data_IF_375961412971
#
_entry.id   IF_375961412971
#
_cell.length_a   1.000
_cell.length_b   1.000
_cell.length_c   1.000
_cell.angle_alpha   90.00
_cell.angle_beta   90.00
_cell.angle_gamma   90.00
#
_symmetry.space_group_name_H-M   'P 1'
#
loop_
_entity.id
_entity.type
_entity.pdbx_description
1 polymer ?
#
# COMPACT_ATOMS: atom_id res chain seq x y z
N UNK A 1 69.52 -23.87 3.52
CA UNK A 1 69.16 -24.29 2.48
C UNK A 1 68.39 -25.51 3.39
N UNK A 2 67.49 -25.05 4.15
CA UNK A 2 66.30 -26.36 5.56
C UNK A 2 64.93 -26.40 4.34
N UNK A 3 64.99 -27.70 4.22
CA UNK A 3 64.08 -27.68 3.64
C UNK A 3 62.60 -27.48 4.75
N UNK A 4 61.24 -26.91 4.21
CA UNK A 4 60.11 -26.84 4.74
C UNK A 4 59.43 -27.84 5.09
N UNK A 5 59.27 -28.80 5.76
CA UNK A 5 58.57 -30.34 6.25
C UNK A 5 57.31 -29.79 5.82
N UNK A 6 56.52 -30.83 4.94
CA UNK A 6 55.64 -30.86 3.84
C UNK A 6 54.30 -30.74 4.76
N UNK A 7 54.44 -31.17 5.63
CA UNK A 7 53.42 -31.19 6.92
C UNK A 7 52.65 -29.79 7.17
N UNK A 8 53.74 -28.96 6.82
CA UNK A 8 53.52 -27.79 7.46
C UNK A 8 53.11 -27.02 6.51
N UNK A 9 52.96 -27.20 5.01
CA UNK A 9 52.57 -26.60 4.06
C UNK A 9 50.94 -27.10 3.59
N UNK A 10 50.84 -28.56 3.90
CA UNK A 10 49.63 -29.12 3.97
C UNK A 10 48.88 -28.42 5.29
N UNK A 11 49.09 -28.53 6.22
CA UNK A 11 47.80 -27.35 7.54
C UNK A 11 47.99 -26.34 6.99
N UNK A 12 48.91 -25.48 6.04
CA UNK A 12 48.27 -24.22 6.10
C UNK A 12 47.45 -23.86 4.83
N UNK A 13 47.98 -24.73 4.22
CA UNK A 13 46.77 -25.06 2.48
C UNK A 13 45.32 -25.81 3.26
N UNK A 14 45.45 -26.52 3.86
CA UNK A 14 43.91 -26.63 4.42
C UNK A 14 43.09 -25.91 5.30
N UNK A 15 44.23 -25.14 6.44
CA UNK A 15 43.49 -23.37 6.98
C UNK A 15 42.96 -22.69 6.26
N UNK A 16 43.72 -22.39 5.17
CA UNK A 16 43.07 -21.33 4.37
C UNK A 16 42.12 -21.70 3.33
N UNK A 17 42.00 -22.93 2.95
CA UNK A 17 40.58 -23.49 2.26
C UNK A 17 39.34 -23.50 2.90
N UNK A 18 39.57 -23.80 4.22
CA UNK A 18 38.12 -23.60 5.45
C UNK A 18 37.88 -22.52 5.48
N UNK A 19 39.01 -21.54 5.77
CA UNK A 19 38.39 -19.60 5.86
C UNK A 19 37.61 -19.17 4.71
N UNK A 20 38.08 -19.76 3.41
CA UNK A 20 37.38 -19.46 2.22
C UNK A 20 36.35 -20.11 2.10
N UNK A 21 36.33 -21.00 2.48
CA UNK A 21 34.77 -22.12 2.48
C UNK A 21 33.85 -21.64 3.51
N UNK A 22 34.49 -20.91 4.86
CA UNK A 22 33.37 -20.22 5.84
C UNK A 22 33.29 -19.41 5.44
N UNK A 23 33.67 -18.12 4.81
CA UNK A 23 33.37 -16.74 4.42
C UNK A 23 32.17 -16.53 2.64
N UNK A 24 32.51 -17.83 2.07
CA UNK A 24 31.97 -17.45 0.70
C UNK A 24 30.55 -18.45 1.27
N UNK A 25 30.04 -19.58 2.44
CA UNK A 25 29.35 -19.87 2.94
C UNK A 25 28.19 -19.14 3.84
N UNK A 26 28.96 -17.92 4.69
CA UNK A 26 28.74 -16.76 5.61
C UNK A 26 27.97 -15.47 4.16
N UNK A 27 28.58 -15.24 3.33
CA UNK A 27 28.68 -14.69 2.55
C UNK A 27 27.13 -14.66 1.76
N UNK A 28 26.92 -16.28 1.24
CA UNK A 28 25.67 -16.76 0.90
C UNK A 28 24.76 -17.10 1.27
N UNK A 29 24.87 -17.32 3.45
CA UNK A 29 23.96 -16.83 3.93
C UNK A 29 23.30 -15.53 4.31
N UNK A 30 23.64 -14.36 4.23
CA UNK A 30 23.31 -12.89 4.51
C UNK A 30 22.99 -12.52 3.10
N UNK A 31 22.75 -12.82 1.73
CA UNK A 31 22.19 -13.08 0.78
C UNK A 31 20.74 -13.52 0.22
N UNK A 32 20.15 -14.54 1.48
CA UNK A 32 18.79 -14.58 1.17
C UNK A 32 18.38 -13.22 2.01
N UNK A 33 18.21 -12.44 0.78
CA UNK A 33 16.90 -11.37 1.28
C UNK A 33 15.58 -12.42 1.39
N UNK A 34 15.05 -12.49 2.69
CA UNK A 34 14.00 -13.10 2.60
C UNK A 34 12.78 -12.53 1.94
N UNK A 35 12.42 -13.18 0.74
CA UNK A 35 11.25 -12.46 0.22
C UNK A 35 9.93 -12.76 0.79
N UNK A 36 9.97 -13.12 1.63
CA UNK A 36 9.01 -13.33 3.06
C UNK A 36 8.50 -11.54 3.31
N UNK A 37 7.75 -11.46 1.96
CA UNK A 37 6.25 -10.67 2.17
C UNK A 37 5.44 -11.52 3.32
N UNK A 38 5.30 -10.41 4.06
CA UNK A 38 4.47 -11.58 5.33
C UNK A 38 2.79 -11.43 5.19
N UNK A 39 2.73 -13.01 4.40
CA UNK A 39 1.30 -13.79 3.74
C UNK A 39 1.16 -13.33 5.18
N UNK A 40 -0.08 -12.49 4.97
CA UNK A 40 -1.22 -12.55 6.10
C UNK A 40 -1.51 -14.13 5.93
N UNK A 41 -0.98 -14.74 7.09
CA UNK A 41 -1.92 -16.26 6.80
C UNK A 41 -2.59 -15.97 8.39
N UNK A 42 -3.58 -15.65 8.34
CA UNK A 42 -5.00 -15.84 8.64
C UNK A 42 -5.48 -16.98 8.93
N UNK A 43 -5.04 -18.34 9.80
CA UNK A 43 -5.07 -19.73 9.87
C UNK A 43 -4.63 -20.64 8.64
N UNK A 44 -4.37 -21.93 9.67
CA UNK A 44 -4.34 -23.44 9.01
C UNK A 44 -3.74 -23.72 7.72
N UNK A 45 -2.33 -22.89 7.43
CA UNK A 45 -2.28 -22.70 5.76
C UNK A 45 -2.45 -22.67 4.89
N UNK A 46 -3.52 -22.26 5.04
CA UNK A 46 -4.59 -21.25 3.89
C UNK A 46 -3.97 -19.91 3.58
N UNK A 47 -3.31 -19.79 1.99
CA UNK A 47 -3.12 -18.21 2.06
C UNK A 47 -4.10 -17.41 0.85
N UNK A 48 -3.92 -16.61 0.89
CA UNK A 48 -5.03 -15.43 -0.37
C UNK A 48 -3.76 -15.49 -1.52
N UNK A 49 -4.39 -15.92 -2.87
CA UNK A 49 -3.80 -16.28 -3.99
C UNK A 49 -4.17 -15.45 -5.03
N UNK A 50 -5.50 -15.00 -4.64
CA UNK A 50 -5.74 -13.95 -5.27
C UNK A 50 -7.26 -13.50 -5.05
N UNK A 51 -8.22 -13.00 -5.38
CA UNK A 51 -9.71 -12.35 -5.42
C UNK A 51 -10.09 -12.66 -6.98
N UNK A 52 -11.88 -12.71 -6.70
CA UNK A 52 -12.69 -13.18 -7.73
C UNK A 52 -13.80 -12.24 -7.74
N UNK A 53 -14.61 -12.04 -8.03
CA UNK A 53 -16.20 -11.24 -7.95
C UNK A 53 -17.03 -11.63 -8.73
N UNK A 54 -18.37 -11.58 -8.22
CA UNK A 54 -19.56 -11.96 -8.62
C UNK A 54 -20.92 -10.54 -8.44
N UNK A 55 -21.66 -10.59 -9.70
CA UNK A 55 -22.69 -9.41 -9.59
C UNK A 55 -23.83 -10.00 -8.70
N UNK A 56 -24.02 -8.90 -8.20
CA UNK A 56 -25.40 -9.43 -7.46
C UNK A 56 -25.90 -8.27 -7.64
N UNK A 57 -27.39 -8.35 -7.15
CA UNK A 57 -28.19 -7.42 -6.56
C UNK A 57 -28.48 -6.49 -5.65
N UNK A 58 -28.71 -4.90 -5.86
CA UNK A 58 -29.40 -4.16 -4.62
C UNK A 58 -30.18 -5.04 -3.70
N UNK A 59 -31.03 -6.15 -3.75
CA UNK A 59 -31.62 -6.84 -2.85
C UNK A 59 -31.09 -7.89 -2.00
N UNK A 60 -30.00 -8.30 -2.75
CA UNK A 60 -28.86 -8.98 -1.73
C UNK A 60 -28.01 -8.37 -0.93
N UNK A 61 -27.83 -7.24 -0.84
CA UNK A 61 -27.00 -5.95 0.26
C UNK A 61 -27.83 -6.14 1.44
N UNK A 62 -27.21 -6.86 2.47
CA UNK A 62 -27.83 -6.54 4.13
C UNK A 62 -27.72 -4.99 4.02
N UNK A 63 -29.05 -4.47 4.87
CA UNK A 63 -29.14 -2.98 5.18
C UNK A 63 -29.58 -2.67 3.94
N UNK A 64 -29.79 -2.80 2.59
CA UNK A 64 -29.59 -1.48 1.10
C UNK A 64 -30.88 -0.73 1.89
N UNK A 65 -31.99 -1.70 1.76
CA UNK A 65 -33.67 -0.93 1.89
C UNK A 65 -33.56 -0.07 3.17
N UNK A 66 -32.58 -0.26 4.33
CA UNK A 66 -32.50 0.65 5.27
C UNK A 66 -31.26 1.98 5.80
N UNK A 67 -30.64 1.78 4.66
CA UNK A 67 -29.26 2.68 5.10
C UNK A 67 -29.81 3.67 4.22
N UNK A 68 -28.54 4.53 5.26
CA UNK A 68 -28.91 6.25 4.78
C UNK A 68 -28.30 7.01 3.67
N UNK A 69 -28.37 6.12 2.61
CA UNK A 69 -27.78 6.41 1.52
C UNK A 69 -27.73 8.01 0.82
N UNK A 70 -28.30 8.72 1.21
CA UNK A 70 -28.09 10.32 1.18
C UNK A 70 -26.88 11.17 1.76
N UNK A 71 -26.77 10.53 2.90
CA UNK A 71 -25.11 10.97 3.62
C UNK A 71 -23.94 10.69 2.54
N UNK A 72 -23.83 9.69 2.02
CA UNK A 72 -22.77 9.29 0.82
C UNK A 72 -22.36 10.21 0.14
N UNK A 73 -23.54 10.86 -0.83
CA UNK A 73 -24.00 11.84 -1.80
C UNK A 73 -22.66 12.96 -2.05
N UNK A 74 -23.02 14.11 -0.68
CA UNK A 74 -21.55 15.16 -0.72
C UNK A 74 -20.46 14.47 -0.42
N UNK A 75 -19.91 13.26 -0.38
CA UNK A 75 -18.43 13.06 -0.32
C UNK A 75 -18.13 12.39 -1.86
N UNK A 76 -19.48 11.56 -2.34
CA UNK A 76 -19.43 11.30 -3.76
C UNK A 76 -19.09 12.24 -4.68
N UNK A 77 -19.51 13.36 -4.52
CA UNK A 77 -19.64 14.45 -5.36
C UNK A 77 -18.17 15.41 -4.98
N UNK A 78 -17.68 15.68 -3.89
CA UNK A 78 -16.27 15.89 -3.37
C UNK A 78 -15.05 15.12 -4.17
N UNK A 79 -15.32 13.60 -4.22
CA UNK A 79 -14.59 12.98 -4.86
C UNK A 79 -14.48 12.99 -6.61
N UNK A 80 -15.92 13.14 -6.78
CA UNK A 80 -15.98 13.77 -8.38
C UNK A 80 -15.48 15.08 -8.70
N UNK A 81 -15.36 16.40 -7.83
CA UNK A 81 -14.05 17.26 -8.15
C UNK A 81 -12.95 17.08 -8.26
N UNK A 82 -12.65 15.74 -7.87
CA UNK A 82 -10.89 15.88 -8.36
C UNK A 82 -10.89 15.08 -9.67
N UNK A 83 -12.00 14.52 -10.64
CA UNK A 83 -11.99 14.91 -11.57
C UNK A 83 -11.68 15.52 -12.56
N UNK A 84 -11.66 17.19 -12.04
CA UNK A 84 -12.01 18.41 -12.49
C UNK A 84 -10.74 18.26 -13.84
N UNK A 85 -10.32 18.46 -14.95
CA UNK A 85 -9.60 18.88 -15.77
C UNK A 85 -8.97 17.23 -16.17
N UNK A 86 -9.01 16.39 -15.12
CA UNK A 86 -8.40 15.13 -15.86
C UNK A 86 -9.35 14.49 -17.31
N UNK A 87 -8.59 13.93 -18.01
CA UNK A 87 -8.55 13.11 -19.26
C UNK A 87 -9.44 11.95 -18.99
N UNK A 88 -10.05 11.65 -20.07
CA UNK A 88 -11.25 10.82 -19.57
C UNK A 88 -10.84 9.21 -18.99
N UNK A 89 -9.27 9.16 -20.53
CA UNK A 89 -8.83 7.59 -20.68
C UNK A 89 -8.04 7.53 -19.11
N UNK A 90 -7.92 8.71 -17.99
CA UNK A 90 -7.44 8.84 -16.86
C UNK A 90 -7.62 7.23 -16.09
N UNK A 91 -6.59 6.69 -15.38
CA UNK A 91 -7.01 5.50 -14.60
C UNK A 91 -7.58 6.37 -13.45
N UNK A 92 -8.59 5.64 -12.17
CA UNK A 92 -8.83 6.47 -11.35
C UNK A 92 -8.33 5.65 -10.03
N UNK A 93 -7.51 4.32 -10.46
CA UNK A 93 -6.75 3.54 -9.00
C UNK A 93 -5.11 3.13 -10.01
N UNK A 94 -4.55 3.97 -10.09
CA UNK A 94 -3.50 3.58 -10.79
C UNK A 94 -2.50 3.38 -10.00
N UNK A 95 -2.51 2.88 -8.93
CA UNK A 95 -1.81 2.02 -7.87
C UNK A 95 -2.57 0.78 -8.18
N UNK A 96 -3.57 0.47 -8.36
CA UNK A 96 -4.00 -0.91 -8.40
C UNK A 96 -3.83 -1.17 -9.97
N UNK A 97 -2.14 -2.12 -9.83
CA UNK A 97 -1.94 -3.25 -10.68
C UNK A 97 -2.72 -4.40 -10.11
N UNK A 98 -4.04 -4.24 -10.44
CA UNK A 98 -4.84 -5.57 -10.25
C UNK A 98 -4.67 -6.66 -10.59
N UNK A 99 -4.59 -7.65 -9.70
CA UNK A 99 -4.28 -9.10 -9.84
C UNK A 99 -2.86 -9.50 -11.16
N UNK A 100 -2.71 -10.55 -10.54
CA UNK A 100 -1.80 -11.65 -11.52
C UNK A 100 -2.67 -11.99 -12.82
N UNK A 101 -2.39 -11.53 -14.14
CA UNK A 101 -3.39 -11.70 -14.99
C UNK A 101 -4.39 -10.82 -16.33
N UNK A 102 -4.37 -9.62 -15.01
CA UNK A 102 -4.78 -8.38 -15.52
C UNK A 102 -4.07 -8.31 -16.69
N UNK A 103 -4.79 -7.97 -18.40
CA UNK A 103 -3.64 -6.76 -19.13
C UNK A 103 -3.69 -5.60 -18.65
N UNK A 104 -2.46 -5.04 -18.84
CA UNK A 104 -1.78 -4.19 -18.77
C UNK A 104 -2.51 -2.67 -18.85
N UNK A 105 -3.16 -1.75 -17.84
CA UNK A 105 -3.90 -0.70 -17.71
C UNK A 105 -5.00 -0.49 -17.49
N UNK A 106 -6.00 -1.71 -16.96
CA UNK A 106 -7.27 -1.77 -16.11
C UNK A 106 -7.11 -1.91 -15.09
N UNK A 107 -7.94 -0.94 -14.58
CA UNK A 107 -7.82 -0.60 -12.97
C UNK A 107 -9.07 -1.32 -12.42
N UNK A 108 -9.48 -1.76 -11.12
CA UNK A 108 -11.04 -2.01 -10.09
C UNK A 108 -11.78 -0.84 -10.73
N UNK A 109 -11.17 0.18 -10.75
CA UNK A 109 -11.67 1.75 -10.55
C UNK A 109 -12.04 2.15 -11.98
N UNK A 110 -11.75 1.74 -13.05
CA UNK A 110 -11.82 2.13 -14.44
C UNK A 110 -11.62 3.16 -14.67
N UNK A 111 -11.99 4.16 -15.48
CA UNK A 111 -11.04 5.86 -16.21
C UNK A 111 -12.25 6.71 -15.34
N UNK A 112 -11.66 8.12 -15.43
CA UNK A 112 -12.11 8.91 -15.47
C UNK A 112 -13.65 9.42 -16.23
N UNK A 113 -13.53 8.73 -17.18
CA UNK A 113 -14.92 8.80 -18.45
C UNK A 113 -16.03 7.68 -17.82
N UNK A 114 -15.60 6.66 -17.32
CA UNK A 114 -16.56 6.17 -16.75
C UNK A 114 -17.75 6.58 -16.03
N UNK A 115 -17.01 6.98 -14.80
CA UNK A 115 -17.87 7.87 -13.69
C UNK A 115 -18.15 9.12 -14.15
N UNK A 116 -18.17 9.94 -15.00
CA UNK A 116 -18.49 11.10 -15.15
C UNK A 116 -19.98 11.30 -15.35
N UNK A 117 -21.12 10.21 -15.99
CA UNK A 117 -22.56 10.15 -16.14
C UNK A 117 -22.77 10.14 -14.53
N UNK A 118 -22.22 9.64 -13.48
CA UNK A 118 -22.71 9.05 -12.47
C UNK A 118 -22.26 10.66 -11.43
N UNK A 119 -21.18 11.16 -11.72
CA UNK A 119 -21.02 12.59 -11.05
C UNK A 119 -21.72 13.28 -11.40
N UNK A 120 -21.86 14.06 -12.73
CA UNK A 120 -23.39 14.48 -13.27
C UNK A 120 -24.42 14.65 -12.67
N UNK A 121 -24.84 13.23 -12.40
CA UNK A 121 -26.43 13.16 -11.88
C UNK A 121 -26.13 13.34 -10.29
N UNK A 122 -25.04 12.94 -9.57
CA UNK A 122 -25.20 13.36 -8.18
C UNK A 122 -24.60 14.88 -7.85
N UNK A 123 -24.51 15.60 -8.75
CA UNK A 123 -24.24 17.02 -8.49
C UNK A 123 -25.62 17.39 -8.85
N UNK A 124 -26.19 17.08 -9.65
CA UNK A 124 -27.97 17.84 -10.35
C UNK A 124 -28.32 17.29 -8.57
N UNK A 125 -27.95 16.12 -8.53
CA UNK A 125 -29.32 15.98 -7.34
C UNK A 125 -28.92 16.29 -5.93
N UNK A 126 -27.39 17.29 -5.67
CA UNK A 126 -27.04 17.84 -4.63
C UNK A 126 -27.81 19.03 -4.80
N UNK A 127 -27.67 19.65 -6.02
CA UNK A 127 -28.09 21.18 -6.20
C UNK A 127 -29.64 21.28 -6.26
N UNK A 128 -30.24 20.65 -6.65
CA UNK A 128 -31.77 19.82 -6.84
C UNK A 128 -32.97 19.57 -5.80
N UNK A 129 -32.73 18.72 -4.66
CA UNK A 129 -33.20 18.07 -3.41
C UNK A 129 -33.07 18.92 -1.92
N UNK A 130 -34.54 19.20 -2.78
CA UNK A 130 -36.05 19.12 -1.39
C UNK A 130 -35.25 19.36 -0.01
N UNK A 131 -36.44 20.13 0.80
CA UNK A 131 -36.25 20.84 2.40
C UNK A 131 -36.46 18.70 3.17
N UNK A 132 -36.98 17.86 2.54
CA UNK A 132 -37.57 16.31 2.88
C UNK A 132 -36.10 15.70 2.83
N UNK A 133 -35.62 15.27 3.97
CA UNK A 133 -34.83 14.14 4.37
C UNK A 133 -35.23 12.76 3.44
N UNK A 134 -36.59 12.78 3.73
CA UNK A 134 -36.67 10.98 2.69
C UNK A 134 -36.92 11.01 1.81
N UNK A 135 -37.09 12.43 0.90
CA UNK A 135 -37.24 12.75 -0.41
C UNK A 135 -35.62 12.03 -0.82
N UNK A 136 -34.93 12.64 -0.17
CA UNK A 136 -33.43 12.86 -0.48
C UNK A 136 -32.80 11.46 -0.40
N UNK A 137 -33.26 10.21 0.90
CA UNK A 137 -32.39 8.88 0.81
C UNK A 137 -33.13 8.46 -0.42
N UNK A 138 -34.21 8.32 -0.79
CA UNK A 138 -35.27 7.62 -1.79
C UNK A 138 -34.35 7.78 -2.98
N UNK A 139 -34.01 9.08 -3.63
CA UNK A 139 -33.03 9.55 -4.91
C UNK A 139 -32.12 9.03 -4.81
N UNK A 140 -31.28 9.02 -3.75
CA UNK A 140 -29.66 8.44 -3.30
C UNK A 140 -29.66 6.89 -3.53
N UNK A 141 -30.99 6.29 -3.21
CA UNK A 141 -30.87 5.00 -3.37
C UNK A 141 -31.04 4.64 -4.54
N UNK A 142 -32.09 5.61 -5.99
CA UNK A 142 -32.38 5.25 -7.02
C UNK A 142 -31.03 5.58 -7.86
N UNK A 143 -30.54 6.63 -7.69
CA UNK A 143 -28.82 7.11 -8.31
C UNK A 143 -28.04 6.07 -8.15
N UNK A 144 -27.75 5.25 -6.73
CA UNK A 144 -27.11 4.25 -6.91
C UNK A 144 -27.70 2.84 -7.73
N UNK A 145 -29.19 2.36 -7.82
CA UNK A 145 -29.61 1.42 -8.41
C UNK A 145 -29.75 1.62 -9.74
N UNK A 146 -29.05 2.76 -10.47
CA UNK A 146 -29.34 3.13 -11.84
C UNK A 146 -28.02 3.16 -12.12
N UNK A 147 -27.05 3.42 -11.59
CA UNK A 147 -25.64 3.97 -12.04
C UNK A 147 -24.48 2.86 -12.07
N UNK A 148 -24.68 1.69 -10.78
CA UNK A 148 -24.52 1.05 -10.27
C UNK A 148 -24.60 -0.40 -10.11
N UNK A 149 -23.63 -1.10 -10.36
CA UNK A 149 -24.05 -2.59 -10.29
C UNK A 149 -22.88 -3.38 -9.07
N UNK A 150 -23.58 -3.69 -8.12
CA UNK A 150 -23.27 -4.47 -6.76
C UNK A 150 -22.12 -5.38 -7.33
N UNK A 151 -21.08 -5.58 -6.67
CA UNK A 151 -20.40 -6.70 -6.71
C UNK A 151 -19.76 -7.53 -5.68
N UNK A 152 -20.20 -8.52 -5.38
CA UNK A 152 -19.54 -9.25 -3.78
C UNK A 152 -18.25 -9.55 -4.28
N UNK A 153 -17.45 -9.36 -3.54
CA UNK A 153 -15.79 -9.47 -3.50
C UNK A 153 -15.41 -10.93 -2.85
N UNK A 154 -14.69 -12.01 -3.61
CA UNK A 154 -14.35 -12.96 -3.33
C UNK A 154 -12.90 -13.48 -2.98
N UNK A 155 -12.34 -13.88 -2.00
CA UNK A 155 -10.86 -14.25 -1.87
C UNK A 155 -10.78 -15.56 -2.64
N UNK A 156 -9.90 -15.65 -3.09
CA UNK A 156 -9.29 -16.98 -3.42
C UNK A 156 -7.93 -17.36 -2.75
N UNK A 157 -8.58 -18.60 -2.12
CA UNK A 157 -7.75 -19.11 -1.13
C UNK A 157 -7.16 -20.34 -1.88
N UNK A 158 -5.84 -20.95 -0.94
CA UNK A 158 -4.73 -21.88 -1.62
C UNK A 158 -4.69 -22.25 -0.21
N UNK A 159 -5.14 -24.12 -0.22
CA UNK A 159 -4.43 -24.81 0.84
C UNK A 159 -4.01 -26.08 0.43
N UNK A 160 -2.77 -26.34 0.57
CA UNK A 160 -2.31 -27.50 0.58
C UNK A 160 -2.93 -28.97 1.14
N UNK A 161 -2.87 -30.01 0.20
CA UNK A 161 -3.95 -30.90 1.02
C UNK A 161 -3.32 -32.46 0.56
N UNK A 162 -3.47 -33.23 1.08
CA UNK A 162 -2.76 -34.70 0.66
C UNK A 162 -2.71 -34.88 -0.58
N UNK A 163 -4.21 -34.71 -1.42
CA UNK A 163 -4.36 -34.92 -2.88
C UNK A 163 -3.68 -33.35 -3.71
N UNK A 164 -3.14 -32.90 -3.04
CA UNK A 164 -2.86 -31.42 -4.45
C UNK A 164 -3.31 -30.49 -3.49
N UNK A 165 -2.67 -29.33 -3.92
CA UNK A 165 -3.30 -28.21 -3.88
C UNK A 165 -4.25 -27.52 -4.40
N UNK A 166 -5.48 -26.81 -3.46
CA UNK A 166 -6.80 -27.30 -3.63
C UNK A 166 -6.80 -25.10 -3.04
N UNK A 167 -8.00 -24.72 -4.65
CA UNK A 167 -8.30 -23.28 -4.26
C UNK A 167 -9.83 -23.34 -4.15
N UNK A 168 -10.48 -22.32 -3.83
CA UNK A 168 -11.89 -22.27 -3.19
C UNK A 168 -12.08 -20.68 -2.95
N UNK A 169 -13.25 -19.84 -2.84
CA UNK A 169 -13.86 -19.18 -3.30
C UNK A 169 -14.36 -18.58 -1.70
N UNK A 170 -14.38 -17.89 -0.62
CA UNK A 170 -14.61 -17.54 0.39
C UNK A 170 -14.74 -15.40 0.24
N UNK A 171 -16.49 -15.44 0.98
CA UNK A 171 -16.70 -14.19 1.24
C UNK A 171 -16.40 -13.25 2.55
N UNK A 172 -15.32 -13.83 3.51
CA UNK A 172 -14.48 -13.67 4.41
C UNK A 172 -13.62 -12.27 3.61
N UNK A 173 -13.75 -11.42 4.82
CA UNK A 173 -12.61 -9.69 5.03
C UNK A 173 -12.39 -9.26 6.26
N UNK A 174 -11.80 -8.90 6.24
CA UNK A 174 -11.15 -8.27 7.28
C UNK A 174 -11.71 -6.74 7.34
N UNK A 175 -12.30 -6.59 8.64
CA UNK A 175 -12.74 -4.66 8.74
C UNK A 175 -11.83 -4.27 9.69
N UNK A 176 -10.97 -3.04 9.32
CA UNK A 176 -10.42 -2.81 10.69
C UNK A 176 -10.94 -1.03 10.55
N UNK A 177 -10.50 0.11 11.61
CA UNK A 177 -11.03 1.32 11.46
C UNK A 177 -9.83 1.92 11.84
N UNK A 178 -9.37 3.31 11.47
CA UNK A 178 -8.60 4.56 11.72
C UNK A 178 -9.55 5.84 11.86
N UNK A 179 -8.46 6.32 12.54
CA UNK A 179 -9.27 7.84 13.61
C UNK A 179 -7.80 8.78 13.24
N UNK A 180 -8.32 10.29 13.11
CA UNK A 180 -7.37 11.40 13.18
C UNK A 180 -7.28 11.43 14.43
N UNK A 181 -6.24 11.02 15.64
CA UNK A 181 -6.00 11.72 16.66
C UNK A 181 -6.23 13.14 16.88
N UNK A 182 -6.14 13.78 18.12
CA UNK A 182 -6.51 14.96 18.31
C UNK A 182 -5.73 15.25 19.53
N UNK A 183 -4.37 15.73 19.44
CA UNK A 183 -3.59 16.08 20.75
C UNK A 183 -3.20 17.55 21.31
N UNK A 184 -2.90 17.78 22.32
CA UNK A 184 -2.47 19.43 22.54
C UNK A 184 -1.13 19.88 21.99
N UNK A 185 -0.94 20.84 21.72
CA UNK A 185 0.01 20.94 20.72
C UNK A 185 1.19 22.50 21.40
N UNK A 186 1.99 23.13 21.38
CA UNK A 186 2.40 24.69 21.28
C UNK A 186 3.35 24.93 20.50
N UNK A 187 3.29 26.45 19.80
CA UNK A 187 4.32 26.75 18.67
C UNK A 187 5.55 27.21 19.52
N UNK A 188 5.39 26.83 20.65
CA UNK A 188 6.89 27.51 21.59
C UNK A 188 7.31 25.74 22.06
N UNK A 189 8.72 25.83 21.98
CA UNK A 189 8.96 24.88 22.70
C UNK A 189 9.02 24.73 24.78
N UNK A 190 8.30 23.98 25.32
CA UNK A 190 8.58 23.56 26.64
C UNK A 190 9.32 22.69 27.20
N UNK A 191 9.18 22.25 28.35
CA UNK A 191 9.49 21.02 29.16
C UNK A 191 8.63 19.88 28.89
N UNK A 192 7.04 20.55 29.00
CA UNK A 192 5.45 19.84 28.33
C UNK A 192 5.92 19.75 26.94
N UNK A 193 6.21 20.18 26.03
CA UNK A 193 5.92 20.14 24.97
C UNK A 193 7.29 20.50 24.27
N UNK A 194 7.86 19.13 24.71
CA UNK A 194 9.33 19.05 24.24
C UNK A 194 9.90 18.17 22.87
N UNK A 195 8.69 17.72 22.44
CA UNK A 195 8.90 16.81 21.07
C UNK A 195 8.60 17.56 19.79
N UNK A 196 9.14 18.29 18.88
CA UNK A 196 9.04 18.54 17.87
C UNK A 196 8.25 17.52 16.70
N UNK A 197 7.30 18.61 15.73
CA UNK A 197 6.97 17.74 14.72
C UNK A 197 7.06 18.51 13.71
N UNK A 198 8.26 17.41 12.69
CA UNK A 198 8.91 17.66 11.75
C UNK A 198 7.55 18.59 10.52
N UNK A 199 8.17 19.38 9.30
CA UNK A 199 7.37 19.04 8.25
C UNK A 199 8.84 18.23 7.11
N UNK A 200 7.89 17.65 6.26
CA UNK A 200 9.15 17.23 5.37
C UNK A 200 10.56 17.77 5.45
N UNK A 201 11.53 16.83 5.39
CA UNK A 201 12.90 17.97 5.44
C UNK A 201 12.98 17.83 4.17
N UNK A 202 14.01 19.02 3.66
CA UNK A 202 14.28 19.85 1.96
C UNK A 202 15.15 18.53 1.99
N UNK A 203 16.07 18.17 2.66
CA UNK A 203 16.81 17.08 2.01
C UNK A 203 17.08 15.53 2.03
N UNK A 204 15.76 15.16 2.43
CA UNK A 204 15.35 14.25 2.62
C UNK A 204 14.77 13.45 0.48
N UNK A 205 15.50 12.46 0.34
CA UNK A 205 15.72 11.85 -1.25
C UNK A 205 14.93 11.09 -1.45
N UNK A 206 13.58 10.81 -1.69
CA UNK A 206 13.34 9.46 -2.22
C UNK A 206 13.58 8.89 -3.24
N UNK A 207 14.40 8.07 -3.61
CA UNK A 207 14.98 7.59 -4.74
C UNK A 207 14.07 6.07 -5.05
N UNK A 208 13.54 6.41 -6.68
CA UNK A 208 12.78 4.67 -7.40
C UNK A 208 14.12 4.43 -8.18
N UNK A 209 14.45 3.17 -7.40
CA UNK A 209 15.40 2.03 -7.63
C UNK A 209 15.54 1.64 -9.19
N UNK A 210 13.99 2.05 -9.66
CA UNK A 210 13.58 1.44 -11.08
C UNK A 210 14.13 1.95 -12.51
N UNK A 211 14.29 3.69 -11.68
CA UNK A 211 14.32 4.78 -12.89
C UNK A 211 16.54 4.04 -13.13
N UNK A 212 16.93 3.62 -12.56
CA UNK A 212 18.43 3.17 -12.61
C UNK A 212 18.30 1.46 -13.02
N UNK A 213 17.74 0.65 -12.70
CA UNK A 213 17.77 -0.80 -13.17
C UNK A 213 16.38 -1.25 -12.78
N UNK A 214 15.83 -2.30 -14.33
CA UNK A 214 14.45 -2.36 -14.17
C UNK A 214 14.75 -3.24 -13.47
N UNK A 215 15.48 -4.46 -13.06
CA UNK A 215 15.31 -5.33 -11.86
C UNK A 215 14.81 -4.78 -10.38
N UNK A 216 15.17 -3.74 -10.38
CA UNK A 216 14.58 -2.96 -9.24
C UNK A 216 13.65 -2.05 -9.33
N UNK A 217 12.74 -2.62 -10.32
CA UNK A 217 11.73 -1.57 -10.32
C UNK A 217 10.55 -2.20 -8.96
N UNK A 218 10.02 -0.77 -8.88
CA UNK A 218 9.11 -0.95 -7.13
C UNK A 218 10.01 -1.18 -6.14
N UNK A 219 10.96 -1.31 -5.78
CA UNK A 219 12.36 -0.82 -4.96
C UNK A 219 12.49 0.66 -4.64
N UNK A 220 12.33 1.45 -3.31
CA UNK A 220 12.63 2.89 -2.95
C UNK A 220 13.57 2.89 -2.45
N UNK A 221 14.71 3.89 -2.07
CA UNK A 221 15.51 3.64 -1.26
C UNK A 221 14.95 5.84 -0.83
N UNK A 222 15.11 5.79 0.90
CA UNK A 222 14.99 7.49 1.62
C UNK A 222 16.64 7.31 1.83
N UNK A 223 17.10 8.89 1.27
CA UNK A 223 18.33 9.24 1.99
C UNK A 223 18.24 10.64 1.74
N UNK A 224 19.91 10.78 1.99
CA UNK A 224 20.27 12.45 1.95
C UNK A 224 21.62 12.37 1.23
N UNK A 225 22.10 13.61 0.32
CA UNK A 225 23.15 14.17 -0.49
C UNK A 225 23.98 14.46 0.56
N UNK A 226 25.10 13.14 0.67
CA UNK A 226 26.13 14.11 1.31
C UNK A 226 27.63 14.03 0.89
N UNK A 227 28.28 15.14 0.59
CA UNK A 227 29.17 15.51 -0.73
C UNK A 227 28.65 14.97 -2.12
N UNK A 228 29.47 13.69 -2.64
CA UNK A 228 29.23 12.98 -3.44
C UNK A 228 28.85 11.77 -3.65
N UNK A 229 28.07 11.54 -2.20
CA UNK A 229 26.97 9.98 -2.10
C UNK A 229 25.67 10.24 -1.52
N UNK A 230 25.19 9.48 -1.90
CA UNK A 230 23.31 9.30 -0.95
C UNK A 230 23.93 8.41 0.36
N UNK A 231 23.64 8.86 1.12
CA UNK A 231 23.37 8.06 2.29
C UNK A 231 22.09 7.94 3.32
N UNK A 232 22.01 7.37 3.57
CA UNK A 232 20.23 6.84 4.35
C UNK A 232 19.82 7.92 5.12
N UNK A 233 18.93 7.91 5.35
CA UNK A 233 18.37 9.47 6.60
C UNK A 233 17.80 8.90 7.64
N UNK A 234 18.51 9.07 8.51
CA UNK A 234 18.67 9.21 9.99
C UNK A 234 16.77 8.43 10.03
N UNK A 235 17.52 7.28 11.09
CA UNK A 235 16.35 6.97 11.80
C UNK A 235 15.52 7.18 12.85
N UNK A 236 14.01 6.73 13.30
CA UNK A 236 13.71 7.32 14.40
C UNK A 236 14.25 7.81 15.70
N UNK A 237 15.40 6.55 16.18
CA UNK A 237 16.32 7.18 17.12
C UNK A 237 17.03 8.11 16.79
N UNK A 238 17.93 8.48 15.69
CA UNK A 238 18.78 9.41 15.62
C UNK A 238 18.30 10.95 15.22
N UNK A 239 16.71 10.78 14.57
CA UNK A 239 15.64 11.81 14.72
C UNK A 239 15.48 12.22 16.57
N UNK A 240 15.19 11.26 17.02
CA UNK A 240 14.74 12.07 18.46
C UNK A 240 15.80 12.23 19.32
N UNK A 241 17.05 11.87 19.12
CA UNK A 241 18.16 12.14 19.38
C UNK A 241 18.96 13.42 19.00
N UNK A 242 18.36 14.54 17.94
CA UNK A 242 18.47 15.66 17.49
C UNK A 242 19.20 15.61 15.92
N UNK A 243 19.04 14.84 15.22
CA UNK A 243 19.42 14.54 13.75
C UNK A 243 19.15 15.51 12.91
N UNK A 244 17.83 16.26 13.06
CA UNK A 244 16.81 17.29 12.71
C UNK A 244 17.29 18.14 13.18
N UNK A 245 17.84 18.75 13.85
CA UNK A 245 18.14 19.97 14.83
C UNK A 245 18.80 20.70 13.56
N UNK A 246 18.22 22.00 13.44
CA UNK A 246 18.26 22.84 12.28
C UNK A 246 18.59 22.43 10.34
N UNK A 247 17.46 21.28 10.44
CA UNK A 247 17.67 20.57 8.99
C UNK A 247 16.16 20.80 8.70
N UNK A 248 15.36 20.31 9.39
CA UNK A 248 13.49 20.06 9.04
C UNK A 248 13.22 21.08 10.00
N UNK A 249 12.31 22.00 8.77
CA UNK A 249 11.21 23.04 9.65
C UNK A 249 10.07 21.98 10.66
N UNK A 250 9.94 23.00 12.22
CA UNK A 250 9.34 22.47 12.68
C UNK A 250 7.95 23.09 12.45
N UNK A 251 6.73 22.44 12.33
CA UNK A 251 5.38 22.75 12.59
C UNK A 251 4.93 23.94 13.74
#
# INVERSE_FOLDING_TARGET
MRLLNERNIALALMAATIIVIGVSVVMLARFRGDSDRPSLSIDDGEEIVGFSYQIVGFGDLDGWRSDETAESIPVFVRTCDTFAGKLDDTPLDPSAAVLPGTPSGQTLAGTVGDWRPACDAARHMLTQIYADPNARTSAARAFYEYYFRPVKLLNVWRRDTPKGEEEFARSDGLITAYFEPHYQASDVWTSEFSAPVYFRPDDLISVDLGKFRPELAGQRVAGRVAGNALEPYPDHAEINDGALAGRARVL
#
